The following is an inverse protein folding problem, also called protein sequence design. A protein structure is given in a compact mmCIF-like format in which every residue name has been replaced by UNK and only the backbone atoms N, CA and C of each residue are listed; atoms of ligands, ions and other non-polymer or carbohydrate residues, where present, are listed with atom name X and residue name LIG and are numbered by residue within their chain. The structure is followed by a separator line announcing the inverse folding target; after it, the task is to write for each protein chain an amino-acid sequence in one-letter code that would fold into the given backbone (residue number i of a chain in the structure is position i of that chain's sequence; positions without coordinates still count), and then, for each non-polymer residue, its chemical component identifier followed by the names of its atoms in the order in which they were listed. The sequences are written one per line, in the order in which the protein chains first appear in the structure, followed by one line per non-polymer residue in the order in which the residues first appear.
data_IF_985904954416
#
_entry.id   IF_985904954416
#
_cell.length_a   1.000
_cell.length_b   1.000
_cell.length_c   1.000
_cell.angle_alpha   90.00
_cell.angle_beta   90.00
_cell.angle_gamma   90.00
#
_symmetry.space_group_name_H-M   'P 1'
#
loop_
_entity.id
_entity.type
_entity.pdbx_description
1 polymer ?
#
# COMPACT_ATOMS: atom_id res chain seq x y z
N UNK A 1 5.12 8.84 -5.87
CA UNK A 1 3.13 9.65 -5.81
C UNK A 1 3.55 10.56 -7.05
N UNK A 2 2.94 10.26 -8.07
CA UNK A 2 2.94 12.15 -9.11
C UNK A 2 1.67 11.98 -8.20
N UNK A 3 1.93 13.32 -8.03
CA UNK A 3 0.65 14.74 -7.76
C UNK A 3 -0.34 14.78 -9.54
N UNK A 4 -1.25 15.39 -8.67
CA UNK A 4 -2.21 15.68 -9.80
C UNK A 4 -1.85 16.65 -11.02
N UNK A 5 -0.97 17.43 -10.62
CA UNK A 5 -0.47 17.92 -11.62
C UNK A 5 0.72 17.36 -12.45
N UNK A 6 1.43 16.09 -12.19
CA UNK A 6 2.54 15.67 -12.78
C UNK A 6 1.42 14.27 -13.35
N UNK A 7 0.48 14.31 -12.85
CA UNK A 7 -0.47 12.77 -13.72
C UNK A 7 -1.01 13.70 -14.83
N UNK A 8 -1.63 15.04 -14.81
CA UNK A 8 -2.17 15.63 -16.04
C UNK A 8 -1.70 15.92 -17.13
N UNK A 9 0.13 16.16 -16.47
CA UNK A 9 1.04 16.27 -17.97
C UNK A 9 1.90 15.53 -18.73
N UNK A 10 0.81 14.13 -18.46
CA UNK A 10 1.41 12.47 -18.93
C UNK A 10 0.34 12.46 -20.24
N UNK A 11 0.62 11.15 -21.50
CA UNK A 11 -0.48 11.01 -22.17
C UNK A 11 -1.40 9.93 -21.84
N UNK A 12 -2.62 10.14 -21.80
CA UNK A 12 -3.87 9.67 -21.00
C UNK A 12 -4.11 8.64 -21.34
N UNK A 13 -3.83 8.17 -23.00
CA UNK A 13 -5.06 7.14 -23.69
C UNK A 13 -5.39 6.06 -23.56
N UNK A 14 -4.61 5.34 -22.14
CA UNK A 14 -4.91 4.36 -22.21
C UNK A 14 -4.70 3.51 -20.32
N UNK A 15 -5.21 4.43 -19.93
CA UNK A 15 -5.57 4.17 -17.92
C UNK A 15 -6.92 3.30 -17.96
N UNK A 16 -7.06 2.00 -17.77
CA UNK A 16 -8.30 0.96 -17.98
C UNK A 16 -9.29 1.15 -16.27
N UNK A 17 -8.46 1.28 -15.50
CA UNK A 17 -8.87 0.86 -13.97
C UNK A 17 -7.86 1.97 -13.28
N UNK A 18 -8.09 2.81 -11.69
CA UNK A 18 -7.47 3.56 -11.13
C UNK A 18 -8.16 3.89 -9.45
N UNK A 19 -7.60 3.49 -8.88
CA UNK A 19 -8.39 3.40 -7.37
C UNK A 19 -7.50 4.53 -6.88
N UNK A 20 -7.99 5.18 -5.45
CA UNK A 20 -7.43 6.13 -4.72
C UNK A 20 -7.65 5.68 -3.31
N UNK A 21 -6.95 5.74 -2.00
CA UNK A 21 -6.94 6.12 -1.24
C UNK A 21 -5.94 6.38 -0.47
N UNK A 22 -5.60 6.40 1.02
CA UNK A 22 -4.62 6.73 1.42
C UNK A 22 -4.27 6.57 2.97
N UNK A 23 -3.13 6.75 3.89
CA UNK A 23 -2.24 7.09 3.41
C UNK A 23 -1.51 6.26 2.30
N UNK A 24 -0.42 7.04 1.65
CA UNK A 24 0.74 5.90 1.10
C UNK A 24 1.36 5.57 1.93
N UNK A 25 2.03 4.11 2.40
CA UNK A 25 2.59 3.27 2.87
C UNK A 25 4.63 3.66 2.57
N UNK A 26 4.49 3.76 1.23
CA UNK A 26 6.29 3.48 1.07
C UNK A 26 6.29 4.60 -0.08
N UNK A 27 6.78 5.54 -0.15
CA UNK A 27 7.25 6.64 -1.65
C UNK A 27 8.65 6.81 -2.01
N UNK A 28 8.70 6.22 -3.15
CA UNK A 28 9.84 5.90 -3.72
C UNK A 28 11.16 5.29 -2.88
N UNK A 29 11.04 4.42 -2.02
CA UNK A 29 11.66 3.64 -1.39
C UNK A 29 11.65 4.06 0.60
N UNK A 30 11.38 5.30 0.75
CA UNK A 30 10.76 5.74 2.06
C UNK A 30 9.37 5.26 2.02
N UNK A 31 9.65 4.93 4.08
CA UNK A 31 8.52 5.18 4.65
C UNK A 31 7.60 6.45 4.73
N UNK A 32 6.44 6.96 4.84
CA UNK A 32 6.28 7.59 4.99
C UNK A 32 6.08 8.06 6.67
N UNK A 33 6.96 9.72 6.48
CA UNK A 33 7.27 10.06 7.72
C UNK A 33 6.49 10.61 8.93
N UNK A 34 5.38 10.09 8.69
CA UNK A 34 4.31 10.44 9.61
C UNK A 34 3.97 9.27 10.41
N UNK A 35 4.40 8.13 10.20
CA UNK A 35 4.48 6.64 10.70
C UNK A 35 5.78 6.43 11.46
N UNK A 36 5.24 6.60 12.69
CA UNK A 36 6.66 6.63 13.74
C UNK A 36 6.65 5.39 14.12
N UNK A 37 8.08 4.86 14.17
CA UNK A 37 8.21 3.94 14.99
C UNK A 37 7.57 3.24 16.05
N UNK A 38 7.42 3.84 16.87
CA UNK A 38 6.96 4.07 18.34
C UNK A 38 5.14 4.41 18.12
N UNK A 39 4.98 4.52 17.20
CA UNK A 39 3.44 4.28 16.83
C UNK A 39 2.91 3.40 17.53
N UNK A 40 1.83 4.27 18.66
CA UNK A 40 0.98 2.58 19.19
C UNK A 40 -0.44 2.76 18.68
N UNK A 41 -0.68 3.12 17.60
CA UNK A 41 -2.37 2.93 16.95
C UNK A 41 -2.10 1.55 16.32
N UNK A 42 -2.44 0.11 16.67
CA UNK A 42 -2.39 -1.40 16.08
C UNK A 42 -4.00 -1.68 15.75
N UNK A 43 -3.95 -2.00 14.16
CA UNK A 43 -4.98 -2.29 13.50
C UNK A 43 -4.54 -3.23 12.77
N UNK A 44 -5.74 -4.45 12.12
CA UNK A 44 -5.65 -4.66 11.12
C UNK A 44 -5.39 -4.19 10.06
N UNK A 45 -4.33 -3.97 8.83
CA UNK A 45 -4.38 -3.03 7.91
C UNK A 45 -4.09 -4.04 6.35
N UNK A 46 -4.58 -3.71 5.55
CA UNK A 46 -4.30 -3.98 4.46
C UNK A 46 -3.92 -2.89 3.33
N UNK A 47 -2.92 -3.06 2.05
CA UNK A 47 -2.50 -2.51 1.40
C UNK A 47 -2.49 -3.05 0.13
N UNK A 48 -1.51 -2.39 -1.11
CA UNK A 48 -0.82 -2.68 -2.25
C UNK A 48 0.01 -2.14 -2.21
N UNK A 49 1.72 -2.46 -2.90
CA UNK A 49 2.47 -2.13 -3.07
C UNK A 49 2.82 -2.84 -4.91
N UNK A 50 3.94 -1.87 -5.26
CA UNK A 50 4.47 -1.96 -6.57
C UNK A 50 6.03 -2.24 -6.56
N UNK A 51 6.39 -3.69 -6.95
CA UNK A 51 7.67 -3.80 -7.19
C UNK A 51 8.27 -3.28 -8.43
N UNK A 52 9.56 -3.24 -8.26
CA UNK A 52 10.08 -2.41 -9.51
C UNK A 52 10.41 -3.15 -10.52
N UNK A 53 9.88 -4.60 -10.82
CA UNK A 53 9.20 -5.25 -12.10
C UNK A 53 8.32 -4.56 -12.64
N UNK A 54 7.15 -4.66 -11.56
CA UNK A 54 5.85 -3.79 -12.29
C UNK A 54 4.89 -4.54 -11.26
N UNK A 55 5.13 -5.59 -10.63
CA UNK A 55 4.27 -6.88 -10.10
C UNK A 55 4.02 -6.12 -8.86
N UNK A 56 2.25 -6.20 -8.87
CA UNK A 56 1.38 -5.87 -8.08
C UNK A 56 1.10 -6.91 -6.44
N UNK A 57 1.55 -6.06 -5.57
CA UNK A 57 1.15 -7.40 -3.93
C UNK A 57 0.47 -6.44 -3.31
N UNK A 58 -0.78 -7.45 -3.10
CA UNK A 58 -1.82 -7.13 -2.23
C UNK A 58 -1.51 -7.88 -0.72
N UNK A 59 -1.82 -7.32 0.15
CA UNK A 59 -1.88 -7.68 1.50
C UNK A 59 -2.77 -7.02 2.63
N UNK A 60 -3.12 -7.84 3.62
CA UNK A 60 -3.87 -7.74 4.70
C UNK A 60 -3.22 -8.42 5.92
N UNK A 61 -2.88 -7.83 6.88
CA UNK A 61 -2.49 -8.51 8.23
C UNK A 61 -3.71 -9.38 8.95
N UNK A 62 -3.28 -10.32 9.68
CA UNK A 62 -4.37 -11.40 10.14
C UNK A 62 -4.06 -10.82 11.39
N UNK A 63 -3.40 -10.06 12.36
CA UNK A 63 -3.05 -9.38 13.58
C UNK A 63 -3.00 -7.68 13.60
N UNK A 64 -3.43 -6.97 14.41
CA UNK A 64 -2.96 -5.56 14.83
C UNK A 64 -1.61 -5.09 13.95
N UNK A 65 -1.07 -4.37 13.28
CA UNK A 65 -0.31 -3.70 13.25
C UNK A 65 0.15 -2.40 13.09
N UNK A 66 1.08 -1.63 13.71
CA UNK A 66 1.29 -0.29 13.39
C UNK A 66 1.55 0.25 11.77
N UNK A 67 1.13 1.21 11.38
CA UNK A 67 1.35 1.68 10.01
C UNK A 67 3.04 1.84 9.91
N UNK A 68 3.77 2.06 10.60
CA UNK A 68 5.70 1.63 10.24
C UNK A 68 5.39 0.06 10.46
N UNK A 69 5.18 -0.77 11.16
CA UNK A 69 5.37 -2.38 11.33
C UNK A 69 4.71 -2.38 9.52
N UNK A 70 3.76 -1.84 9.08
CA UNK A 70 2.90 -2.56 8.05
C UNK A 70 4.12 -1.68 6.71
N UNK A 71 3.88 -0.82 6.57
CA UNK A 71 5.16 -0.35 5.46
C UNK A 71 6.11 -0.12 6.05
N UNK A 72 7.08 -0.95 6.50
CA UNK A 72 8.92 -1.61 6.65
C UNK A 72 8.21 -3.07 6.11
N UNK A 73 7.39 -3.86 5.88
CA UNK A 73 6.92 -4.76 5.26
C UNK A 73 6.90 -5.20 4.26
N UNK A 74 6.32 -3.73 3.50
CA UNK A 74 6.22 -3.97 2.42
C UNK A 74 7.64 -3.02 1.56
N UNK A 75 8.22 -2.47 2.39
CA UNK A 75 9.39 -1.64 2.06
C UNK A 75 10.75 -2.64 1.56
N UNK A 76 11.07 -3.49 2.86
CA UNK A 76 11.60 -4.64 3.89
C UNK A 76 11.80 -5.53 2.65
N UNK A 77 10.15 -6.20 3.13
CA UNK A 77 10.20 -7.45 3.09
C UNK A 77 9.53 -7.98 1.09
N UNK A 78 8.76 -6.89 0.69
CA UNK A 78 7.88 -7.25 -0.30
C UNK A 78 9.21 -6.41 -1.74
N UNK A 79 9.86 -5.51 -1.21
CA UNK A 79 10.31 -4.54 -2.27
C UNK A 79 9.85 -4.19 -2.72
N UNK A 80 8.76 -2.99 -1.96
CA UNK A 80 7.94 -2.42 -2.82
C UNK A 80 8.37 -1.00 -2.53
N UNK A 81 8.46 -0.49 -3.79
CA UNK A 81 9.04 1.12 -3.31
C UNK A 81 8.26 2.18 -3.79
N UNK A 82 6.86 2.09 -4.12
CA UNK A 82 5.53 2.36 -3.72
C UNK A 82 4.79 1.76 -3.16
N UNK A 83 3.55 2.26 -2.20
CA UNK A 83 3.35 1.36 -1.60
C UNK A 83 1.76 2.21 -1.03
N UNK A 84 0.49 2.06 -1.05
CA UNK A 84 -0.58 2.46 -0.78
C UNK A 84 -1.58 1.38 0.06
N UNK A 85 -1.63 2.31 1.41
CA UNK A 85 -2.68 2.06 2.81
C UNK A 85 -4.06 2.07 1.71
N UNK A 86 -4.86 1.17 2.03
CA UNK A 86 -6.48 1.00 1.42
C UNK A 86 -6.95 0.98 2.35
N UNK A 87 -7.94 0.31 2.91
CA UNK A 87 -9.16 0.40 4.02
C UNK A 87 -9.23 0.73 5.24
N UNK A 88 -10.41 1.00 5.61
CA UNK A 88 -9.83 1.14 7.60
C UNK A 88 -10.28 -0.11 8.27
N UNK A 89 -10.81 0.02 9.20
CA UNK A 89 -11.29 -1.75 10.33
C UNK A 89 -11.90 -2.95 9.89
N UNK A 90 -12.49 -2.51 8.62
CA UNK A 90 -12.84 -3.82 7.92
C UNK A 90 -12.65 -3.97 6.84
N UNK A 91 -11.04 -4.97 7.02
CA UNK A 91 -10.92 -4.80 5.35
C UNK A 91 -10.74 -6.34 5.36
N UNK A 92 -11.26 -6.76 4.45
CA UNK A 92 -11.24 -8.30 3.68
C UNK A 92 -10.29 -8.38 2.73
N UNK A 93 -9.93 -9.58 2.23
CA UNK A 93 -8.96 -10.43 0.88
C UNK A 93 -9.86 -10.86 0.26
N UNK A 94 -10.17 -10.93 -0.92
CA UNK A 94 -10.89 -11.86 -1.63
C UNK A 94 -9.83 -12.87 -2.33
N UNK A 95 -9.31 -13.79 -2.01
CA UNK A 95 -8.28 -14.97 -2.51
C UNK A 95 -8.99 -16.33 -2.55
N UNK A 96 -9.75 -16.83 -3.76
CA UNK A 96 -9.96 -18.38 -3.47
C UNK A 96 -8.95 -19.17 -3.75
N UNK A 97 -8.01 -19.02 -4.48
CA UNK A 97 -6.81 -19.54 -4.53
C UNK A 97 -5.94 -20.06 -3.15
N UNK A 98 -6.02 -19.49 -2.25
CA UNK A 98 -5.58 -19.86 -0.61
C UNK A 98 -6.68 -20.01 -0.04
N UNK A 99 -8.03 -19.83 -0.36
CA UNK A 99 -9.00 -20.14 0.74
C UNK A 99 -9.75 -19.14 1.45
N UNK A 100 -9.76 -18.13 0.71
CA UNK A 100 -9.65 -17.01 1.29
C UNK A 100 -11.31 -16.22 0.69
N UNK A 101 -12.21 -15.54 1.15
CA UNK A 101 -13.20 -15.43 0.77
C UNK A 101 -13.94 -14.29 1.54
#
# INVERSE_FOLDING_TARGET
VRETAVYLKSAHDVIAFATQSGPMLVIGGAIHPKFLPEGTSRKRRNGVGVRADGTLVFAISDTPVTFHEFASYFRDALNCPDALYLDGAISRIFAPEIGRD
#
